data_IF_365460713677
#
_entry.id   IF_365460713677
#
_cell.length_a   1.000
_cell.length_b   1.000
_cell.length_c   1.000
_cell.angle_alpha   90.00
_cell.angle_beta   90.00
_cell.angle_gamma   90.00
#
_symmetry.space_group_name_H-M   'P 1'
#
loop_
_entity.id
_entity.type
_entity.pdbx_description
1 polymer ?
#
# COMPACT_ATOMS: atom_id res chain seq x y z
N UNK A 1 -11.27 27.48 -46.81
CA UNK A 1 -11.82 26.32 -45.91
C UNK A 1 -10.73 26.95 -44.63
N UNK A 2 -12.14 27.39 -43.66
CA UNK A 2 -12.04 27.65 -42.11
C UNK A 2 -11.91 25.95 -41.55
N UNK A 3 -10.97 25.66 -40.80
CA UNK A 3 -10.97 24.59 -39.67
C UNK A 3 -11.37 25.52 -38.13
N UNK A 4 -12.30 24.84 -38.22
CA UNK A 4 -13.33 25.11 -36.75
C UNK A 4 -11.75 24.20 -35.65
N UNK A 5 -11.42 24.96 -34.87
CA UNK A 5 -10.77 24.81 -33.81
C UNK A 5 -12.12 24.42 -32.39
N UNK A 6 -12.33 23.23 -32.57
CA UNK A 6 -13.30 22.38 -31.55
C UNK A 6 -12.54 22.62 -30.13
N UNK A 7 -12.33 23.48 -29.28
CA UNK A 7 -12.15 23.73 -27.48
C UNK A 7 -12.70 22.65 -27.19
N UNK A 8 -12.49 21.18 -26.88
CA UNK A 8 -12.23 20.14 -25.90
C UNK A 8 -12.44 21.04 -24.62
N UNK A 9 -13.69 20.94 -24.02
CA UNK A 9 -13.92 21.37 -22.79
C UNK A 9 -12.97 20.21 -21.83
N UNK A 10 -11.77 20.68 -21.53
CA UNK A 10 -11.16 19.77 -20.18
C UNK A 10 -11.97 20.09 -19.39
N UNK A 11 -12.29 19.21 -18.90
CA UNK A 11 -13.07 19.13 -17.48
C UNK A 11 -11.80 18.71 -16.50
N UNK A 12 -10.85 19.90 -16.08
CA UNK A 12 -10.69 19.41 -15.30
C UNK A 12 -10.80 18.88 -13.40
N UNK A 13 -11.39 18.01 -13.76
CA UNK A 13 -11.82 17.48 -12.37
C UNK A 13 -10.60 17.98 -11.44
N UNK A 14 -10.74 18.74 -10.69
CA UNK A 14 -10.21 19.34 -9.63
C UNK A 14 -10.13 18.38 -8.54
N UNK A 15 -8.95 17.52 -8.14
CA UNK A 15 -8.77 16.12 -7.71
C UNK A 15 -9.33 17.25 -6.04
N UNK A 16 -10.56 17.08 -5.40
CA UNK A 16 -10.62 18.10 -3.98
C UNK A 16 -9.81 16.65 -3.14
N UNK A 17 -9.17 17.06 -2.54
CA UNK A 17 -8.70 16.15 -1.26
C UNK A 17 -9.53 15.71 -0.29
N UNK A 18 -10.45 15.46 -0.37
CA UNK A 18 -11.66 15.33 0.13
C UNK A 18 -11.25 14.79 1.70
N UNK A 19 -10.40 13.97 2.49
CA UNK A 19 -9.62 13.72 3.48
C UNK A 19 -8.93 14.84 4.12
N UNK A 20 -8.23 15.94 3.62
CA UNK A 20 -7.82 16.97 4.14
C UNK A 20 -8.65 17.89 4.57
N UNK A 21 -9.72 17.57 3.48
CA UNK A 21 -11.45 18.64 4.53
C UNK A 21 -11.64 17.84 5.72
N UNK A 22 -11.32 16.67 5.49
CA UNK A 22 -12.01 16.03 6.28
C UNK A 22 -11.62 15.87 8.00
N UNK A 23 -10.31 16.19 8.02
CA UNK A 23 -8.87 16.03 8.87
C UNK A 23 -9.25 17.76 9.17
N UNK A 24 -9.62 18.78 8.45
CA UNK A 24 -9.21 20.31 8.98
C UNK A 24 -10.63 20.16 9.44
N UNK A 25 -11.73 19.88 9.20
CA UNK A 25 -13.30 20.10 9.76
C UNK A 25 -13.12 19.49 11.65
N UNK A 26 -12.36 18.22 11.69
CA UNK A 26 -12.24 17.98 12.92
C UNK A 26 -10.94 18.51 14.19
N UNK A 27 -10.18 19.01 13.36
CA UNK A 27 -9.51 19.54 13.93
C UNK A 27 -10.45 21.07 14.23
N UNK A 28 -11.07 21.88 13.17
CA UNK A 28 -11.52 23.26 13.45
C UNK A 28 -12.86 23.05 14.84
N UNK A 29 -13.12 21.48 14.66
CA UNK A 29 -14.20 21.51 15.87
C UNK A 29 -13.72 21.12 17.20
N UNK A 30 -12.54 20.45 16.80
CA UNK A 30 -11.23 20.09 18.34
C UNK A 30 -11.08 21.66 18.72
N UNK A 31 -10.32 22.64 18.00
CA UNK A 31 -10.05 24.13 18.45
C UNK A 31 -11.60 24.32 18.93
N UNK A 32 -12.56 24.69 18.22
CA UNK A 32 -13.55 25.28 19.24
C UNK A 32 -13.94 24.57 20.38
N UNK A 33 -13.81 23.32 20.56
CA UNK A 33 -14.10 22.38 21.81
C UNK A 33 -13.58 23.33 22.54
N UNK A 34 -12.10 23.04 22.66
CA UNK A 34 -11.00 23.57 23.21
C UNK A 34 -11.45 25.21 23.82
N UNK A 35 -11.82 26.13 23.00
CA UNK A 35 -12.19 27.29 22.96
C UNK A 35 -13.24 27.99 23.76
N UNK A 36 -14.04 26.89 23.61
CA UNK A 36 -15.25 26.42 24.81
C UNK A 36 -14.78 26.48 25.85
N UNK A 37 -14.22 25.53 25.92
CA UNK A 37 -13.34 25.41 27.44
C UNK A 37 -12.51 26.75 28.10
N UNK A 38 -12.07 27.09 27.61
CA UNK A 38 -11.06 28.40 27.64
C UNK A 38 -11.45 29.22 27.70
N UNK A 39 -12.51 29.82 27.11
CA UNK A 39 -13.80 30.97 27.73
C UNK A 39 -14.76 30.81 28.73
N UNK A 40 -15.31 29.48 29.48
CA UNK A 40 -15.96 29.45 30.10
C UNK A 40 -15.04 28.89 31.65
N UNK A 41 -13.73 28.83 31.25
CA UNK A 41 -12.72 29.05 32.71
C UNK A 41 -12.09 29.98 32.64
N UNK A 42 -13.28 31.34 32.53
CA UNK A 42 -12.86 32.81 32.75
C UNK A 42 -11.89 32.96 33.83
N UNK A 43 -10.85 34.27 34.17
CA UNK A 43 -10.31 34.40 34.83
C UNK A 43 -10.87 34.35 36.29
N UNK A 44 -10.32 33.52 37.55
CA UNK A 44 -11.15 33.49 38.27
C UNK A 44 -12.68 33.19 38.45
N UNK A 45 -12.51 31.67 38.96
CA UNK A 45 -13.79 31.31 39.49
C UNK A 45 -13.27 32.13 41.13
N UNK A 46 -14.95 32.69 41.71
CA UNK A 46 -14.79 33.36 42.57
C UNK A 46 -14.67 32.51 43.67
N UNK A 47 -13.65 32.85 44.64
CA UNK A 47 -13.14 31.90 45.79
C UNK A 47 -14.17 31.68 46.43
N UNK A 48 -14.21 30.01 46.35
CA UNK A 48 -15.59 29.34 47.31
C UNK A 48 -14.80 28.69 48.84
N UNK A 49 -15.66 28.74 49.88
CA UNK A 49 -15.29 28.52 50.98
C UNK A 49 -16.10 27.11 51.52
N UNK A 50 -16.02 25.79 51.74
CA UNK A 50 -16.54 25.03 52.20
C UNK A 50 -17.48 25.21 53.77
N UNK A 51 -18.41 24.77 54.13
CA UNK A 51 -19.48 25.38 55.23
C UNK A 51 -20.28 24.34 55.05
N UNK A 52 -20.44 24.32 56.39
CA UNK A 52 -21.70 23.32 56.68
C UNK A 52 -23.15 23.86 56.90
N UNK A 53 -24.32 22.98 56.47
CA UNK A 53 -25.44 23.70 55.84
C UNK A 53 -26.31 22.68 56.90
N UNK A 54 -26.74 23.35 57.50
CA UNK A 54 -28.45 22.61 58.44
C UNK A 54 -29.61 22.59 57.33
N UNK A 55 -29.90 21.53 57.73
CA UNK A 55 -31.00 20.86 55.92
C UNK A 55 -32.50 20.90 57.02
N UNK A 56 -32.74 22.12 56.90
CA UNK A 56 -34.58 22.56 57.32
C UNK A 56 -35.53 21.25 56.87
N UNK A 57 -35.53 21.08 55.44
CA UNK A 57 -36.72 20.85 54.87
C UNK A 57 -35.84 19.75 53.84
N UNK A 58 -36.14 18.40 53.34
CA UNK A 58 -36.01 17.79 52.11
C UNK A 58 -37.44 17.14 51.18
N UNK A 59 -37.08 17.63 50.02
CA UNK A 59 -37.72 16.83 49.25
C UNK A 59 -37.55 15.85 48.56
N UNK A 60 -38.37 14.31 48.24
CA UNK A 60 -38.08 13.61 47.28
C UNK A 60 -37.33 13.61 46.43
N UNK A 61 -37.30 15.04 46.16
CA UNK A 61 -36.30 15.13 44.41
C UNK A 61 -34.91 16.21 44.56
N UNK A 62 -34.71 16.01 45.67
CA UNK A 62 -33.61 16.66 46.00
C UNK A 62 -33.32 17.85 46.43
N UNK A 63 -34.87 18.62 46.25
CA UNK A 63 -34.48 20.14 46.63
C UNK A 63 -34.59 19.69 48.46
N UNK A 64 -33.67 21.06 48.86
CA UNK A 64 -33.66 21.07 49.97
C UNK A 64 -33.82 22.46 50.69
N UNK A 65 -34.30 22.95 51.63
CA UNK A 65 -34.25 24.36 52.29
C UNK A 65 -33.03 24.38 53.52
N UNK A 66 -32.27 25.00 53.30
CA UNK A 66 -31.04 24.53 54.09
C UNK A 66 -30.69 25.95 55.02
N UNK A 67 -30.10 26.29 55.97
CA UNK A 67 -29.90 26.90 57.09
C UNK A 67 -28.54 27.50 57.04
N UNK A 68 -27.54 28.54 56.91
CA UNK A 68 -26.43 28.60 57.15
C UNK A 68 -25.97 29.85 57.84
N UNK A 69 -24.70 29.86 58.59
CA UNK A 69 -24.22 30.99 59.07
C UNK A 69 -23.32 31.75 57.93
N UNK A 70 -23.69 32.94 57.35
CA UNK A 70 -23.19 34.09 56.64
C UNK A 70 -22.00 35.19 57.77
N UNK A 71 -20.72 34.32 57.64
CA UNK A 71 -19.62 35.73 58.58
C UNK A 71 -19.47 36.72 58.00
N UNK A 72 -19.88 37.42 57.18
CA UNK A 72 -20.08 39.09 56.42
C UNK A 72 -20.96 38.87 57.16
N UNK A 73 -22.10 38.98 56.79
CA UNK A 73 -23.56 39.71 57.14
C UNK A 73 -23.79 39.41 59.41
N UNK A 74 -23.04 38.79 59.39
CA UNK A 74 -23.35 37.64 61.01
C UNK A 74 -24.73 37.50 60.94
N UNK A 75 -24.60 37.09 60.49
CA UNK A 75 -26.50 36.38 60.31
C UNK A 75 -26.46 35.27 59.77
N UNK A 76 -27.91 34.10 60.52
CA UNK A 76 -28.18 33.40 59.95
C UNK A 76 -28.90 33.17 58.54
N UNK A 77 -28.63 32.92 57.51
CA UNK A 77 -29.51 33.26 55.71
C UNK A 77 -29.85 31.14 56.09
N UNK A 78 -31.05 31.40 55.13
CA UNK A 78 -32.00 30.51 54.82
C UNK A 78 -32.55 30.36 53.63
N UNK A 79 -32.47 29.19 52.54
CA UNK A 79 -32.52 29.36 51.27
C UNK A 79 -32.69 27.80 50.71
N UNK A 80 -33.35 28.07 49.06
CA UNK A 80 -33.35 26.56 48.44
C UNK A 80 -31.55 26.49 48.56
N UNK A 81 -31.52 24.93 47.88
CA UNK A 81 -30.65 24.32 47.86
C UNK A 81 -30.57 22.80 47.64
N UNK A 82 -29.62 22.37 46.47
CA UNK A 82 -29.78 20.58 46.32
C UNK A 82 -28.92 20.04 47.11
N UNK A 83 -29.29 19.16 48.05
CA UNK A 83 -28.83 18.31 48.61
C UNK A 83 -28.28 17.25 48.08
N UNK A 84 -27.23 16.08 48.49
CA UNK A 84 -26.49 14.91 47.99
C UNK A 84 -27.66 13.93 48.07
N UNK A 85 -28.10 13.70 46.65
CA UNK A 85 -29.04 12.22 46.76
C UNK A 85 -28.79 11.13 47.19
N UNK A 86 -26.73 10.94 47.13
CA UNK A 86 -26.13 9.86 47.37
C UNK A 86 -25.80 10.11 49.11
N UNK A 87 -26.70 11.00 49.86
CA UNK A 87 -26.44 11.18 50.75
C UNK A 87 -26.54 10.35 52.48
N UNK A 88 -25.58 9.61 53.38
CA UNK A 88 -25.85 8.82 53.81
C UNK A 88 -27.38 8.84 54.95
N UNK A 89 -28.14 7.98 55.24
CA UNK A 89 -29.56 8.51 56.78
C UNK A 89 -29.14 9.12 57.39
N UNK A 90 -27.84 8.83 58.11
CA UNK A 90 -27.37 9.17 59.24
C UNK A 90 -27.27 10.66 59.56
N UNK A 91 -27.42 11.07 58.58
CA UNK A 91 -26.97 12.60 58.01
C UNK A 91 -28.53 13.79 57.64
N UNK A 92 -29.31 12.84 57.47
CA UNK A 92 -30.50 13.03 57.17
C UNK A 92 -31.63 13.21 58.74
N UNK A 93 -32.52 14.35 58.52
CA UNK A 93 -33.51 14.59 59.49
C UNK A 93 -34.23 13.06 59.80
N UNK A 94 -34.33 12.77 60.93
CA UNK A 94 -34.45 13.08 61.99
C UNK A 94 -32.98 12.28 62.67
N UNK A 95 -32.61 11.45 62.01
CA UNK A 95 -31.61 10.49 62.48
C UNK A 95 -30.37 11.45 62.33
N UNK A 96 -29.87 12.71 62.47
CA UNK A 96 -28.52 13.29 62.28
C UNK A 96 -28.74 14.43 64.18
N UNK A 97 -27.51 13.67 65.07
CA UNK A 97 -27.87 13.88 66.14
C UNK A 97 -27.37 15.70 66.33
N UNK A 98 -28.46 16.69 66.12
CA UNK A 98 -28.35 17.96 66.34
C UNK A 98 -29.52 18.52 67.39
N UNK A 99 -29.26 18.77 68.07
CA UNK A 99 -30.29 19.44 69.50
C UNK A 99 -31.88 19.94 68.86
N UNK A 100 -31.74 20.00 67.75
CA UNK A 100 -32.64 21.11 66.70
C UNK A 100 -33.57 20.34 65.59
N UNK A 101 -33.05 19.01 65.74
CA UNK A 101 -33.35 18.17 64.78
C UNK A 101 -33.14 17.94 63.31
N UNK A 102 -32.41 19.03 62.39
CA UNK A 102 -32.11 19.39 61.54
C UNK A 102 -30.87 18.11 61.23
N UNK A 103 -31.00 17.91 59.54
CA UNK A 103 -29.75 17.34 59.06
C UNK A 103 -28.75 18.06 58.83
N UNK A 104 -28.14 17.32 57.79
CA UNK A 104 -26.60 17.77 57.76
C UNK A 104 -26.19 17.95 56.33
N UNK A 105 -25.48 18.81 55.74
CA UNK A 105 -25.01 18.86 54.26
C UNK A 105 -23.90 19.67 54.47
N UNK A 106 -22.84 19.70 53.46
CA UNK A 106 -21.87 20.60 52.88
C UNK A 106 -21.93 21.40 52.07
N UNK A 107 -21.91 22.63 51.91
CA UNK A 107 -22.12 23.37 50.47
C UNK A 107 -20.90 24.22 50.35
N UNK A 108 -20.83 24.93 49.40
CA UNK A 108 -19.75 26.07 49.17
C UNK A 108 -20.45 26.86 49.19
N UNK A 109 -19.84 28.26 49.40
CA UNK A 109 -19.83 29.48 49.97
C UNK A 109 -18.87 30.60 49.21
N UNK A 110 -20.10 31.52 48.14
CA UNK A 110 -18.81 32.71 47.53
C UNK A 110 -18.17 33.53 48.69
N UNK A 111 -16.64 33.39 48.72
CA UNK A 111 -15.68 34.36 49.67
C UNK A 111 -15.36 35.83 48.91
N UNK A 112 -15.98 35.95 47.98
CA UNK A 112 -15.75 36.79 46.85
C UNK A 112 -16.70 37.28 45.55
N UNK A 113 -16.79 39.13 45.51
CA UNK A 113 -17.50 39.52 44.46
C UNK A 113 -18.86 39.63 45.07
N UNK A 114 -20.20 40.62 44.25
CA UNK A 114 -21.06 40.61 44.59
C UNK A 114 -22.13 39.81 45.38
N UNK A 115 -22.18 38.66 45.19
CA UNK A 115 -22.88 37.41 45.81
C UNK A 115 -22.13 36.70 46.72
N UNK A 116 -20.69 37.54 47.44
CA UNK A 116 -20.22 36.93 48.59
C UNK A 116 -21.14 36.40 49.92
N UNK A 117 -21.25 35.83 50.69
CA UNK A 117 -22.19 35.19 51.83
C UNK A 117 -23.60 34.08 51.01
N UNK A 118 -23.53 34.00 49.19
CA UNK A 118 -24.51 33.03 49.08
C UNK A 118 -23.84 31.80 48.91
N UNK A 119 -25.01 30.96 49.13
CA UNK A 119 -24.41 29.67 48.32
C UNK A 119 -24.35 29.15 46.64
N UNK A 120 -23.17 28.58 46.55
CA UNK A 120 -23.04 28.27 45.06
C UNK A 120 -23.72 26.80 45.20
N UNK A 121 -25.01 27.05 44.34
CA UNK A 121 -25.64 25.81 43.78
C UNK A 121 -25.15 25.57 42.42
N UNK A 122 -23.70 24.69 42.51
CA UNK A 122 -23.13 24.63 41.06
C UNK A 122 -23.83 23.46 40.79
N UNK A 123 -24.58 22.67 41.45
CA UNK A 123 -25.49 21.25 40.72
C UNK A 123 -26.82 22.21 39.96
N UNK A 124 -27.51 23.26 40.01
CA UNK A 124 -28.56 23.48 39.84
C UNK A 124 -27.94 24.78 38.39
N UNK A 125 -26.61 25.15 38.08
CA UNK A 125 -26.29 24.70 37.03
C UNK A 125 -25.63 24.08 36.32
N UNK A 126 -25.40 22.64 36.41
CA UNK A 126 -24.53 21.84 36.03
C UNK A 126 -26.06 20.81 34.97
N UNK A 127 -26.93 21.24 35.34
CA UNK A 127 -28.40 20.84 34.38
C UNK A 127 -27.93 20.81 33.09
N UNK A 128 -27.24 21.52 32.23
CA UNK A 128 -27.91 22.31 30.99
C UNK A 128 -26.68 22.72 29.82
N UNK A 129 -25.44 22.46 30.53
CA UNK A 129 -24.20 23.26 29.51
C UNK A 129 -22.85 22.29 29.10
N UNK A 130 -22.95 20.89 29.72
CA UNK A 130 -22.26 19.97 29.40
C UNK A 130 -22.29 19.36 28.41
N UNK A 131 -23.46 19.27 27.78
CA UNK A 131 -23.84 18.63 26.46
C UNK A 131 -23.12 18.85 25.22
N UNK A 132 -22.79 20.18 24.85
CA UNK A 132 -22.55 20.59 23.88
C UNK A 132 -21.20 20.11 23.34
N UNK A 133 -20.16 20.74 24.70
CA UNK A 133 -18.38 20.68 23.75
C UNK A 133 -18.27 19.59 23.89
N UNK A 134 -18.98 18.89 25.05
CA UNK A 134 -18.80 17.14 24.82
C UNK A 134 -18.60 16.81 23.24
N UNK A 135 -19.71 16.46 22.87
CA UNK A 135 -20.22 15.78 21.88
C UNK A 135 -19.35 16.77 20.11
N UNK A 136 -19.21 18.08 20.49
CA UNK A 136 -17.92 18.55 19.40
C UNK A 136 -17.00 17.96 19.72
N UNK A 137 -16.22 17.48 20.95
CA UNK A 137 -14.64 17.00 21.15
C UNK A 137 -15.05 15.12 20.32
N UNK A 138 -16.05 14.59 20.69
CA UNK A 138 -16.17 13.48 20.50
C UNK A 138 -16.47 13.24 18.57
N UNK A 139 -17.31 14.03 18.25
CA UNK A 139 -17.06 14.54 16.25
C UNK A 139 -15.71 15.03 16.11
N UNK A 140 -14.88 15.76 16.66
CA UNK A 140 -13.98 16.31 16.10
C UNK A 140 -12.78 15.39 16.00
N UNK A 141 -12.69 14.51 17.39
CA UNK A 141 -12.18 13.14 17.33
C UNK A 141 -12.10 12.10 16.34
N UNK A 142 -13.38 11.74 16.10
CA UNK A 142 -13.82 11.24 15.35
C UNK A 142 -13.56 11.33 13.85
N UNK A 143 -13.87 12.43 13.12
CA UNK A 143 -13.27 13.24 12.16
C UNK A 143 -11.85 12.91 11.67
N UNK A 144 -10.72 13.44 12.98
CA UNK A 144 -9.72 13.33 13.03
C UNK A 144 -8.72 12.08 12.61
N UNK A 145 -9.59 11.41 13.26
CA UNK A 145 -9.12 9.25 13.41
C UNK A 145 -9.62 9.21 11.61
N UNK A 146 -11.24 9.12 11.09
CA UNK A 146 -11.55 9.24 9.67
C UNK A 146 -10.26 9.86 8.51
N UNK A 147 -10.18 11.00 8.95
CA UNK A 147 -9.30 11.61 8.16
C UNK A 147 -7.62 11.11 8.12
N UNK A 148 -7.30 10.94 9.30
CA UNK A 148 -5.78 10.16 8.93
C UNK A 148 -5.58 9.06 8.39
N UNK A 149 -7.12 7.66 8.78
CA UNK A 149 -6.84 6.47 8.42
C UNK A 149 -6.99 6.44 7.01
N UNK A 150 -8.22 7.86 6.27
CA UNK A 150 -8.51 7.65 4.94
C UNK A 150 -7.74 8.02 4.47
N UNK A 151 -6.99 9.38 4.76
CA UNK A 151 -5.65 9.48 4.11
C UNK A 151 -4.41 9.01 3.82
N UNK A 152 -3.90 8.16 4.67
CA UNK A 152 -3.00 6.97 4.87
C UNK A 152 -3.31 5.90 3.63
N UNK A 153 -4.87 5.46 3.79
CA UNK A 153 -4.91 4.59 2.79
C UNK A 153 -4.81 4.83 1.56
N UNK A 154 -5.56 6.18 1.33
CA UNK A 154 -5.37 6.48 0.09
C UNK A 154 -3.75 7.21 -0.23
N UNK A 155 -2.91 7.19 0.80
CA UNK A 155 -0.86 7.21 0.08
C UNK A 155 -0.32 5.97 -0.31
N UNK A 156 -1.01 4.95 0.54
CA UNK A 156 -0.56 3.30 0.60
C UNK A 156 -0.30 2.98 -0.99
N UNK A 157 -1.51 3.03 -2.47
CA UNK A 157 -1.07 2.48 -3.33
C UNK A 157 -0.88 3.35 -4.38
N UNK A 158 0.27 4.44 -3.60
CA UNK A 158 1.11 5.57 -4.56
C UNK A 158 2.51 4.28 -4.36
N UNK A 159 2.44 4.42 -2.93
CA UNK A 159 4.22 3.67 -2.29
C UNK A 159 4.03 2.60 -2.85
N UNK A 160 2.88 1.66 -2.87
CA UNK A 160 2.70 0.25 -3.64
C UNK A 160 2.79 0.17 -4.89
N UNK A 161 2.13 0.87 -5.43
CA UNK A 161 2.11 1.38 -7.14
C UNK A 161 3.59 1.72 -7.89
N UNK A 162 4.48 1.62 -7.20
CA UNK A 162 5.81 1.96 -7.82
C UNK A 162 6.35 0.34 -7.81
N UNK A 163 6.47 -0.73 -6.54
CA UNK A 163 6.90 -1.83 -6.28
C UNK A 163 5.84 -2.44 -7.65
N UNK A 164 4.56 -2.40 -7.44
CA UNK A 164 3.31 -3.09 -8.53
C UNK A 164 4.34 -2.98 -10.23
N UNK A 165 4.28 -1.38 -10.54
CA UNK A 165 4.89 -1.07 -11.95
C UNK A 165 6.22 -1.88 -12.12
N UNK A 166 7.16 -1.74 -11.28
CA UNK A 166 8.32 -2.21 -11.05
C UNK A 166 8.12 -3.90 -11.47
N UNK A 167 7.33 -4.84 -10.50
CA UNK A 167 7.01 -6.10 -10.84
C UNK A 167 6.62 -6.33 -12.50
N UNK A 168 5.82 -5.84 -12.49
CA UNK A 168 4.87 -5.75 -14.06
C UNK A 168 5.99 -5.09 -15.35
N UNK A 169 7.14 -4.31 -15.08
CA UNK A 169 8.04 -4.35 -15.95
C UNK A 169 8.86 -5.41 -15.81
N UNK A 170 9.67 -5.64 -14.92
CA UNK A 170 10.42 -6.93 -14.80
C UNK A 170 9.35 -8.44 -15.18
N UNK A 171 8.09 -8.27 -15.83
CA UNK A 171 7.18 -9.70 -15.96
C UNK A 171 7.63 -9.00 -17.31
N UNK A 172 7.07 -8.03 -18.08
CA UNK A 172 7.30 -8.31 -18.67
C UNK A 172 8.72 -8.25 -19.80
N UNK A 173 9.28 -7.93 -19.30
CA UNK A 173 11.39 -8.05 -19.24
C UNK A 173 12.00 -9.66 -20.08
N UNK A 174 11.01 -10.53 -19.07
CA UNK A 174 11.09 -11.93 -18.37
C UNK A 174 10.43 -12.18 -19.28
N UNK A 175 9.24 -11.85 -20.22
CA UNK A 175 8.22 -12.87 -21.36
C UNK A 175 8.96 -12.56 -22.64
N UNK A 176 9.87 -10.87 -22.82
CA UNK A 176 10.57 -10.65 -24.47
C UNK A 176 12.13 -11.28 -23.94
N UNK A 177 12.69 -11.56 -23.04
CA UNK A 177 13.87 -12.52 -22.75
C UNK A 177 13.31 -13.65 -22.97
N UNK A 178 12.08 -14.19 -23.08
CA UNK A 178 11.84 -15.23 -23.06
C UNK A 178 11.31 -15.86 -24.62
N UNK A 179 10.71 -14.78 -25.04
CA UNK A 179 9.90 -15.07 -26.41
C UNK A 179 12.02 -15.07 -27.64
N UNK A 180 12.87 -14.17 -27.31
CA UNK A 180 13.92 -14.04 -27.74
C UNK A 180 14.52 -15.22 -27.96
N UNK A 181 14.66 -15.95 -26.76
CA UNK A 181 15.44 -17.35 -26.21
C UNK A 181 14.83 -18.77 -26.99
N UNK A 182 13.42 -18.51 -26.86
CA UNK A 182 12.42 -19.58 -27.70
C UNK A 182 12.94 -19.48 -29.25
N UNK A 183 12.31 -18.35 -29.88
CA UNK A 183 12.13 -18.04 -31.03
C UNK A 183 14.12 -18.30 -31.43
N UNK A 184 14.93 -17.82 -31.07
CA UNK A 184 16.13 -18.70 -31.95
C UNK A 184 16.58 -19.92 -31.68
N UNK A 185 15.72 -20.62 -30.34
CA UNK A 185 15.52 -22.31 -30.43
C UNK A 185 15.11 -23.25 -31.00
N UNK A 186 14.26 -22.01 -31.31
CA UNK A 186 12.55 -22.71 -32.69
C UNK A 186 14.03 -22.67 -34.45
N UNK A 187 14.87 -21.66 -34.77
CA UNK A 187 15.51 -21.66 -35.25
C UNK A 187 17.00 -22.66 -35.79
N UNK A 188 17.24 -22.63 -34.68
CA UNK A 188 18.24 -23.73 -34.33
C UNK A 188 17.45 -25.26 -34.83
N UNK A 189 16.62 -25.45 -34.27
CA UNK A 189 15.62 -26.65 -34.30
C UNK A 189 15.40 -27.15 -35.67
N UNK A 190 14.61 -25.94 -36.41
CA UNK A 190 14.79 -26.15 -37.48
C UNK A 190 15.83 -25.93 -38.71
N UNK A 191 17.10 -25.70 -38.56
CA UNK A 191 18.06 -26.48 -38.92
C UNK A 191 18.35 -27.95 -38.89
N UNK A 192 18.15 -27.53 -37.60
CA UNK A 192 18.39 -29.62 -36.99
C UNK A 192 17.21 -30.51 -37.76
N UNK A 193 16.43 -30.28 -38.13
CA UNK A 193 15.56 -30.80 -38.55
C UNK A 193 15.59 -31.00 -40.12
N UNK A 194 16.26 -29.96 -40.79
CA UNK A 194 16.02 -30.13 -42.33
C UNK A 194 17.39 -30.84 -42.41
N UNK A 195 18.15 -30.34 -41.34
CA UNK A 195 19.59 -31.51 -41.59
C UNK A 195 19.45 -32.62 -41.57
N UNK A 196 18.55 -33.07 -40.73
CA UNK A 196 18.46 -34.57 -40.46
C UNK A 196 17.88 -35.51 -42.22
N UNK A 197 17.56 -34.50 -43.20
CA UNK A 197 16.29 -34.68 -44.48
C UNK A 197 17.33 -34.54 -45.36
N UNK A 198 17.97 -33.53 -45.41
CA UNK A 198 18.58 -32.59 -46.70
C UNK A 198 19.96 -32.67 -46.37
N UNK A 199 20.76 -31.80 -47.19
CA UNK A 199 21.84 -31.95 -47.94
C UNK A 199 22.51 -30.76 -48.66
N UNK A 200 23.83 -30.25 -48.23
CA UNK A 200 23.95 -29.11 -48.50
C UNK A 200 25.32 -29.97 -49.93
N UNK A 201 24.95 -30.56 -50.35
CA UNK A 201 26.07 -31.20 -51.35
C UNK A 201 25.80 -31.07 -52.95
N UNK A 202 26.22 -31.39 -53.70
CA UNK A 202 25.70 -31.17 -55.43
C UNK A 202 24.37 -30.77 -55.66
N UNK A 203 23.39 -31.33 -54.81
CA UNK A 203 22.13 -30.97 -54.90
C UNK A 203 21.28 -30.15 -53.54
N UNK A 204 22.01 -29.01 -52.98
CA UNK A 204 21.56 -28.52 -51.91
C UNK A 204 19.76 -28.90 -51.59
N UNK A 205 19.37 -29.32 -50.47
CA UNK A 205 17.69 -29.05 -49.86
C UNK A 205 17.67 -27.22 -49.78
N UNK A 206 16.47 -26.99 -50.44
CA UNK A 206 16.32 -25.65 -50.02
C UNK A 206 15.74 -24.90 -48.95
N UNK A 207 15.12 -26.07 -48.16
CA UNK A 207 14.02 -25.91 -46.40
C UNK A 207 15.51 -26.20 -45.97
N UNK A 208 16.71 -27.13 -45.55
CA UNK A 208 17.87 -26.51 -44.99
C UNK A 208 18.92 -25.30 -45.83
N UNK A 209 18.89 -25.12 -46.89
CA UNK A 209 19.34 -23.85 -47.20
C UNK A 209 18.85 -21.92 -46.43
N UNK A 210 17.38 -22.32 -46.88
CA UNK A 210 16.48 -21.64 -45.98
C UNK A 210 16.92 -21.23 -44.44
N UNK A 211 16.58 -22.30 -43.91
CA UNK A 211 16.48 -22.54 -42.52
C UNK A 211 18.39 -21.91 -42.04
N UNK A 212 19.43 -22.24 -42.88
CA UNK A 212 20.38 -21.51 -42.53
C UNK A 212 20.50 -20.38 -42.71
N UNK A 213 19.82 -19.78 -43.64
CA UNK A 213 20.44 -18.89 -44.21
C UNK A 213 19.59 -17.27 -43.09
N UNK A 214 18.34 -17.84 -42.79
CA UNK A 214 17.76 -17.27 -41.33
C UNK A 214 18.31 -16.61 -39.95
N UNK A 215 19.41 -18.08 -39.62
CA UNK A 215 20.14 -17.61 -38.39
C UNK A 215 21.65 -16.50 -39.08
N UNK A 216 22.29 -16.93 -40.05
CA UNK A 216 22.88 -16.24 -40.94
C UNK A 216 22.26 -14.99 -40.92
N UNK A 217 21.26 -14.16 -41.12
CA UNK A 217 21.00 -12.67 -41.54
C UNK A 217 21.27 -12.31 -40.37
N UNK A 218 20.17 -13.02 -39.16
CA UNK A 218 20.37 -13.21 -38.02
C UNK A 218 21.53 -12.41 -37.35
N UNK A 219 22.76 -13.22 -37.44
CA UNK A 219 23.98 -13.16 -37.45
C UNK A 219 24.32 -13.64 -35.94
N UNK A 220 25.66 -12.97 -35.57
CA UNK A 220 26.25 -13.50 -34.42
C UNK A 220 25.97 -13.04 -33.33
N UNK A 221 25.20 -11.73 -33.12
CA UNK A 221 24.37 -10.96 -32.44
C UNK A 221 23.30 -11.30 -32.22
N UNK A 222 22.16 -11.90 -32.71
CA UNK A 222 21.38 -12.82 -32.31
C UNK A 222 21.68 -14.20 -31.36
N UNK A 223 22.67 -14.53 -31.88
CA UNK A 223 22.97 -15.94 -30.52
C UNK A 223 23.31 -15.47 -29.39
N UNK A 224 23.99 -14.01 -29.43
CA UNK A 224 24.39 -13.83 -28.02
C UNK A 224 23.16 -12.94 -27.53
N UNK A 225 22.37 -12.23 -28.02
CA UNK A 225 21.29 -11.61 -27.57
C UNK A 225 19.91 -12.90 -27.18
N UNK A 226 20.32 -14.07 -27.77
CA UNK A 226 19.39 -15.38 -27.09
C UNK A 226 20.26 -15.61 -25.67
N UNK A 227 21.25 -15.40 -25.82
CA UNK A 227 22.13 -16.38 -24.80
C UNK A 227 22.02 -15.54 -23.57
N UNK A 228 21.84 -13.96 -23.64
CA UNK A 228 21.93 -13.24 -22.68
C UNK A 228 20.14 -12.96 -22.04
N UNK A 229 19.19 -13.01 -23.47
CA UNK A 229 18.03 -13.31 -22.94
C UNK A 229 17.50 -14.40 -22.39
N UNK A 230 17.92 -15.91 -22.19
CA UNK A 230 17.55 -16.91 -21.35
C UNK A 230 18.60 -16.62 -20.04
N UNK A 231 19.55 -16.40 -19.94
CA UNK A 231 19.89 -16.34 -19.08
C UNK A 231 19.14 -15.24 -17.77
N UNK A 232 18.84 -14.15 -18.39
CA UNK A 232 17.97 -13.17 -17.69
C UNK A 232 16.54 -13.42 -17.26
N UNK A 233 15.86 -14.22 -18.41
CA UNK A 233 14.91 -15.04 -18.16
C UNK A 233 14.70 -16.24 -16.92
N UNK A 234 16.13 -16.70 -16.83
CA UNK A 234 16.51 -17.97 -15.75
C UNK A 234 16.56 -17.39 -14.53
N UNK A 235 17.20 -16.21 -14.37
CA UNK A 235 17.42 -15.14 -13.30
C UNK A 235 16.08 -14.28 -12.49
N UNK A 236 15.39 -13.80 -13.44
CA UNK A 236 13.67 -13.34 -13.49
C UNK A 236 12.79 -14.02 -12.83
N UNK A 237 12.70 -15.20 -13.15
CA UNK A 237 11.53 -16.24 -12.71
C UNK A 237 11.46 -16.66 -11.58
N UNK A 238 12.72 -17.14 -10.67
CA UNK A 238 12.68 -16.89 -9.56
C UNK A 238 11.86 -15.63 -8.50
N UNK A 239 12.83 -14.71 -9.06
CA UNK A 239 12.79 -12.89 -8.14
C UNK A 239 10.97 -12.80 -8.04
N UNK A 240 10.75 -12.74 -9.52
CA UNK A 240 9.28 -12.88 -9.73
C UNK A 240 8.44 -13.36 -9.25
N UNK A 241 8.62 -15.04 -8.76
CA UNK A 241 7.68 -15.90 -7.37
C UNK A 241 7.78 -15.05 -6.37
N UNK A 242 9.13 -14.36 -5.67
CA UNK A 242 9.19 -14.52 -4.40
C UNK A 242 8.62 -13.14 -4.30
N UNK A 243 8.61 -12.21 -5.36
CA UNK A 243 7.95 -10.21 -4.98
C UNK A 243 6.42 -10.84 -5.59
N UNK A 244 5.73 -11.34 -5.73
CA UNK A 244 4.76 -11.47 -6.34
C UNK A 244 3.69 -10.92 -5.00
N UNK A 245 3.84 -10.95 -3.83
CA UNK A 245 3.22 -10.44 -2.63
C UNK A 245 3.40 -8.65 -3.05
N UNK A 246 4.33 -8.14 -3.70
CA UNK A 246 4.48 -6.79 -3.76
C UNK A 246 4.08 -6.26 -5.24
N UNK A 247 3.55 -7.31 -6.08
CA UNK A 247 2.73 -6.97 -7.37
C UNK A 247 1.11 -6.01 -6.66
N UNK A 248 0.73 -6.15 -5.71
CA UNK A 248 -0.64 -5.64 -5.37
C UNK A 248 -1.03 -5.64 -3.92
N UNK A 249 -1.75 -4.41 -3.20
CA UNK A 249 -2.21 -4.62 -2.01
C UNK A 249 -2.81 -5.56 -1.47
N UNK A 250 -3.48 -6.14 -2.69
CA UNK A 250 -4.18 -7.47 -1.98
C UNK A 250 -3.52 -8.75 -1.62
N UNK A 251 -2.50 -8.93 -2.60
CA UNK A 251 -1.54 -9.93 -2.84
C UNK A 251 -0.66 -9.58 -1.40
N UNK A 252 -0.30 -8.52 -1.09
CA UNK A 252 0.53 -8.33 0.12
C UNK A 252 -0.04 -8.45 1.53
N UNK A 253 -1.40 -7.62 1.48
CA UNK A 253 -2.52 -8.16 2.27
C UNK A 253 -2.38 -9.80 2.83
N UNK A 254 -2.18 -10.54 1.92
CA UNK A 254 -2.86 -11.86 2.07
C UNK A 254 -1.45 -12.85 2.53
N UNK A 255 0.13 -12.12 2.40
CA UNK A 255 1.16 -12.75 2.61
C UNK A 255 1.57 -12.18 3.49
N UNK A 256 1.92 -13.74 4.78
CA UNK A 256 2.35 -13.89 5.93
C UNK A 256 3.29 -12.45 5.83
N UNK A 257 3.92 -12.09 7.75
CA UNK A 257 5.36 -11.44 7.54
C UNK A 257 6.45 -11.73 6.80
N UNK A 258 6.67 -12.93 6.71
CA UNK A 258 7.83 -13.37 6.35
C UNK A 258 7.91 -13.80 4.95
N UNK A 259 6.67 -13.70 4.06
CA UNK A 259 6.54 -13.94 2.73
C UNK A 259 6.96 -12.06 2.11
N UNK A 260 6.41 -11.08 3.07
CA UNK A 260 6.97 -9.65 2.65
C UNK A 260 7.96 -9.55 2.71
N UNK A 261 9.07 -10.10 3.93
CA UNK A 261 10.17 -9.66 3.95
C UNK A 261 10.89 -10.15 2.35
N UNK A 262 10.47 -11.58 2.37
CA UNK A 262 11.22 -11.55 1.01
C UNK A 262 10.88 -11.45 -0.15
N UNK A 263 9.74 -10.72 -0.60
CA UNK A 263 9.30 -10.07 -1.78
C UNK A 263 10.34 -8.52 -1.19
N UNK A 264 10.58 -7.93 -0.22
CA UNK A 264 11.39 -6.91 -0.48
C UNK A 264 12.48 -6.94 -0.62
N UNK A 265 13.39 -7.99 -0.30
CA UNK A 265 14.53 -8.24 -1.18
C UNK A 265 14.39 -8.88 -2.21
N UNK A 266 13.74 -9.39 -2.81
CA UNK A 266 13.23 -9.35 -4.44
C UNK A 266 13.06 -8.61 -5.04
N UNK A 267 12.49 -7.58 -4.75
CA UNK A 267 11.96 -6.30 -5.31
C UNK A 267 13.42 -5.26 -5.09
N UNK A 268 14.08 -5.47 -4.83
CA UNK A 268 15.63 -4.61 -4.61
C UNK A 268 16.45 -5.62 -5.49
N UNK A 269 16.64 -6.60 -5.97
CA UNK A 269 17.02 -7.15 -6.56
C UNK A 269 16.39 -7.53 -8.62
N UNK A 270 14.90 -6.89 -8.40
CA UNK A 270 14.42 -6.85 -9.34
C UNK A 270 14.86 -5.56 -10.25
N UNK A 271 14.73 -4.50 -8.90
CA UNK A 271 15.11 -3.09 -9.58
C UNK A 271 16.72 -3.21 -10.26
N UNK A 272 17.62 -3.77 -9.67
CA UNK A 272 18.72 -3.91 -10.17
C UNK A 272 19.14 -4.53 -11.44
N UNK A 273 18.51 -5.70 -11.42
CA UNK A 273 18.14 -6.39 -13.25
C UNK A 273 17.89 -5.36 -14.33
N UNK A 274 16.32 -4.78 -13.99
CA UNK A 274 15.55 -4.21 -14.78
C UNK A 274 16.37 -2.89 -15.41
N UNK A 275 16.95 -2.38 -14.28
CA UNK A 275 17.86 -0.95 -14.10
C UNK A 275 19.51 -1.29 -14.99
N UNK A 276 20.07 -2.51 -15.02
CA UNK A 276 20.61 -2.69 -15.91
C UNK A 276 20.43 -3.42 -17.16
N UNK A 277 19.52 -3.84 -17.64
CA UNK A 277 18.59 -4.46 -18.42
C UNK A 277 18.62 -3.30 -19.50
N UNK A 278 17.88 -1.91 -18.74
CA UNK A 278 18.04 -0.86 -19.18
C UNK A 278 19.25 -0.28 -19.36
N UNK A 279 20.24 0.13 -18.85
CA UNK A 279 21.02 0.30 -19.40
C UNK A 279 21.97 0.13 -20.62
N UNK A 280 22.24 -1.23 -20.90
CA UNK A 280 22.49 -1.64 -21.79
C UNK A 280 21.51 -1.99 -22.78
N UNK A 281 20.35 -1.55 -23.10
CA UNK A 281 19.54 -1.67 -24.15
C UNK A 281 18.98 -2.98 -24.46
N UNK A 282 18.84 -4.03 -23.34
CA UNK A 282 18.71 -5.63 -23.82
C UNK A 282 16.91 -5.78 -24.42
N UNK A 283 16.23 -4.54 -23.93
CA UNK A 283 14.81 -4.66 -24.56
C UNK A 283 14.71 -4.10 -25.90
N UNK A 284 15.16 -3.19 -26.77
CA UNK A 284 15.49 -3.66 -27.66
C UNK A 284 16.19 -4.30 -28.58
N UNK A 285 17.05 -5.09 -28.30
CA UNK A 285 18.12 -6.15 -28.74
C UNK A 285 17.30 -7.49 -28.56
N UNK A 286 16.39 -7.53 -27.63
CA UNK A 286 15.62 -8.67 -27.67
C UNK A 286 14.50 -8.71 -28.93
N UNK A 287 13.75 -7.83 -28.65
CA UNK A 287 12.98 -6.99 -29.93
C UNK A 287 13.47 -7.61 -31.31
N UNK A 288 14.53 -6.75 -31.45
CA UNK A 288 15.11 -7.03 -32.45
C UNK A 288 15.82 -8.39 -33.14
N UNK A 289 16.26 -9.01 -32.42
CA UNK A 289 15.95 -10.66 -32.50
C UNK A 289 15.26 -11.29 -32.70
N UNK A 290 13.94 -11.05 -32.25
CA UNK A 290 12.92 -11.92 -32.52
C UNK A 290 12.41 -11.30 -33.84
N UNK A 291 12.06 -9.97 -33.97
CA UNK A 291 12.16 -9.86 -35.25
C UNK A 291 12.89 -10.52 -36.79
N UNK A 292 13.67 -9.97 -36.28
CA UNK A 292 14.78 -10.71 -37.56
C UNK A 292 14.82 -12.25 -37.94
N UNK A 293 14.88 -12.79 -36.83
CA UNK A 293 14.21 -14.68 -36.83
C UNK A 293 13.00 -15.13 -37.36
N UNK A 294 12.01 -14.04 -36.91
CA UNK A 294 10.44 -14.06 -37.69
C UNK A 294 10.57 -13.25 -38.95
N UNK A 295 11.12 -12.56 -39.29
CA UNK A 295 10.97 -11.84 -40.90
C UNK A 295 11.58 -13.40 -42.10
N UNK A 296 12.93 -13.82 -41.24
CA UNK A 296 13.72 -14.83 -42.19
C UNK A 296 12.61 -15.64 -41.89
N UNK A 297 11.23 -16.55 -41.57
CA UNK A 297 10.56 -17.50 -42.02
C UNK A 297 9.54 -17.09 -43.07
N UNK A 298 9.16 -16.04 -44.12
CA UNK A 298 8.20 -15.56 -45.14
C UNK A 298 8.66 -16.45 -46.12
N UNK A 299 7.99 -17.49 -46.37
CA UNK A 299 8.32 -18.66 -47.17
C UNK A 299 9.06 -18.29 -48.50
N UNK A 300 8.29 -17.30 -49.37
CA UNK A 300 8.60 -16.94 -50.31
C UNK A 300 9.57 -16.51 -50.89
N UNK A 301 9.88 -15.11 -49.85
CA UNK A 301 11.01 -14.64 -50.45
C UNK A 301 12.36 -15.13 -49.93
N UNK A 302 12.34 -15.47 -48.74
CA UNK A 302 13.27 -16.18 -47.97
C UNK A 302 14.11 -17.31 -48.95
N UNK A 303 12.96 -18.08 -49.49
CA UNK A 303 13.78 -18.87 -50.27
C UNK A 303 14.35 -18.56 -51.47
N UNK A 304 14.16 -17.39 -52.20
CA UNK A 304 14.93 -17.13 -53.25
C UNK A 304 16.14 -16.17 -53.20
N UNK A 305 15.85 -15.68 -51.90
CA UNK A 305 16.77 -15.18 -51.23
C UNK A 305 18.23 -15.77 -50.65
N UNK A 306 18.01 -16.91 -49.82
CA UNK A 306 18.54 -17.87 -49.40
C UNK A 306 19.44 -18.55 -50.67
N UNK A 307 18.54 -18.92 -52.00
CA UNK A 307 19.64 -19.76 -52.94
C UNK A 307 20.44 -19.17 -53.65
N UNK A 308 19.84 -17.65 -53.67
CA UNK A 308 21.12 -17.10 -54.36
C UNK A 308 22.56 -16.37 -53.50
N UNK A 309 21.76 -16.45 -52.34
CA UNK A 309 23.38 -15.91 -50.70
C UNK A 309 23.96 -16.93 -51.12
N UNK A 310 23.36 -18.57 -50.97
CA UNK A 310 24.12 -19.77 -51.22
C UNK A 310 25.35 -20.10 -52.19
N UNK A 311 24.83 -19.94 -53.08
CA UNK A 311 25.13 -19.84 -54.57
C UNK A 311 26.49 -19.21 -54.67
N UNK A 312 26.48 -17.74 -53.82
CA UNK A 312 27.28 -17.31 -53.66
C UNK A 312 28.42 -17.61 -52.70
N UNK A 313 28.45 -18.35 -51.79
CA UNK A 313 29.22 -18.63 -50.22
C UNK A 313 28.32 -19.68 -49.47
N UNK A 314 28.76 -20.80 -50.15
CA UNK A 314 28.31 -22.25 -49.98
C UNK A 314 29.02 -22.66 -48.52
N UNK A 315 30.46 -21.71 -48.66
CA UNK A 315 31.26 -22.78 -47.67
C UNK A 315 30.74 -22.06 -45.99
N UNK A 316 30.21 -21.24 -46.25
CA UNK A 316 30.03 -20.13 -44.70
C UNK A 316 28.51 -20.77 -44.38
N UNK A 317 27.65 -21.38 -45.14
CA UNK A 317 26.54 -22.38 -44.41
C UNK A 317 27.13 -23.40 -44.04
N UNK A 318 27.80 -24.43 -44.98
CA UNK A 318 28.43 -25.47 -43.91
C UNK A 318 29.65 -25.20 -42.72
N UNK A 319 30.12 -24.34 -43.06
CA UNK A 319 30.70 -23.57 -41.34
C UNK A 319 29.89 -23.53 -40.46
N UNK A 320 28.84 -22.97 -40.75
CA UNK A 320 27.35 -22.62 -39.76
C UNK A 320 26.38 -24.17 -39.25
N UNK A 321 26.35 -24.79 -40.32
CA UNK A 321 25.61 -26.17 -39.77
C UNK A 321 26.82 -27.19 -38.58
N UNK A 322 28.29 -26.82 -39.49
CA UNK A 322 29.36 -27.62 -38.75
C UNK A 322 28.75 -27.13 -37.15
N UNK A 323 29.03 -25.27 -36.90
CA UNK A 323 28.52 -25.06 -35.65
C UNK A 323 27.33 -25.54 -34.53
N UNK A 324 26.54 -25.53 -35.50
CA UNK A 324 24.58 -25.72 -34.51
C UNK A 324 24.61 -26.76 -34.70
N UNK A 325 25.67 -27.90 -35.28
CA UNK A 325 25.54 -29.45 -35.13
C UNK A 325 25.93 -30.31 -33.93
N UNK A 326 25.98 -29.90 -32.84
CA UNK A 326 27.24 -30.19 -31.95
C UNK A 326 27.31 -31.46 -31.77
N UNK A 327 28.74 -32.43 -32.66
CA UNK A 327 29.57 -33.26 -31.97
C UNK A 327 28.19 -34.72 -31.62
N UNK A 328 27.69 -35.56 -32.44
CA UNK A 328 27.10 -36.52 -31.90
C UNK A 328 27.82 -37.98 -33.07
N UNK A 329 28.99 -37.85 -32.67
CA UNK A 329 30.29 -38.93 -32.81
C UNK A 329 29.67 -40.35 -31.31
N UNK A 330 29.19 -40.67 -31.24
CA UNK A 330 28.39 -41.82 -30.09
C UNK A 330 30.02 -42.10 -29.78
N UNK A 331 29.75 -42.32 -28.29
CA UNK A 331 30.55 -42.83 -27.08
C UNK A 331 30.06 -44.39 -27.78
N UNK A 332 31.54 -44.65 -28.14
CA UNK A 332 31.52 -46.13 -28.59
C UNK A 332 31.31 -46.85 -26.81
N UNK A 333 29.97 -48.09 -27.01
CA UNK A 333 30.33 -49.17 -26.11
C UNK A 333 30.99 -50.06 -25.52
N UNK A 334 31.83 -49.62 -24.56
CA UNK A 334 32.67 -50.48 -24.22
C UNK A 334 32.41 -51.73 -24.05
N UNK A 335 33.32 -52.73 -24.56
CA UNK A 335 33.24 -54.42 -24.74
C UNK A 335 32.84 -54.75 -23.09
N UNK A 336 31.49 -55.47 -22.94
CA UNK A 336 31.45 -55.78 -22.32
C UNK A 336 32.20 -57.09 -21.36
N UNK A 337 33.04 -56.76 -20.34
CA UNK A 337 34.18 -57.36 -19.74
C UNK A 337 33.05 -58.50 -19.26
N UNK A 338 33.18 -60.07 -19.31
CA UNK A 338 32.66 -61.45 -19.29
C UNK A 338 33.37 -61.36 -17.58
N UNK A 339 32.50 -61.00 -16.65
CA UNK A 339 32.73 -61.93 -15.52
C UNK A 339 33.00 -62.92 -15.31
N UNK A 340 34.13 -63.78 -15.02
CA UNK A 340 34.71 -64.50 -14.97
C UNK A 340 33.82 -65.54 -13.68
N UNK A 341 32.88 -66.65 -13.71
CA UNK A 341 32.49 -67.15 -12.85
C UNK A 341 33.78 -68.34 -12.49
N UNK A 342 33.70 -67.68 -10.84
CA UNK A 342 34.43 -68.67 -10.13
C UNK A 342 33.63 -69.61 -9.55
N UNK A 343 33.68 -70.83 -9.66
CA UNK A 343 33.70 -72.06 -8.86
C UNK A 343 33.83 -71.75 -7.50
#
# INVERSE_FOLDING_TARGET
>A
MRRARLTAGDDDMRHIPFFRWVLTAGFMLFACSAGLYAVESGPELPATRQIDLAVVDEKADGTCRVQWSDPYEKKTREGPYHCDAGRSDILKAPNFQDSRGYGWESGFMFTEGPNRGDLDDSKASSGEDFTTSDTLLLLGLLLILIGMVGGNLRALPRVLGVEAQLVRRATRLAEAAGWAAEDYARAVDAVRDAGRHGSLDAAPDPELVRSLWVLREAGPQAHRAAADARDLAKRLRPLLREAAPAAGLRNRLQAGPAARADAEVAVTELRRLVADAERHGLWERFAQTSVDLLRGQDADRATIAAGTDFERDPDAYRRLLEALAPLKAAARPEPLRRRRRRR
#
